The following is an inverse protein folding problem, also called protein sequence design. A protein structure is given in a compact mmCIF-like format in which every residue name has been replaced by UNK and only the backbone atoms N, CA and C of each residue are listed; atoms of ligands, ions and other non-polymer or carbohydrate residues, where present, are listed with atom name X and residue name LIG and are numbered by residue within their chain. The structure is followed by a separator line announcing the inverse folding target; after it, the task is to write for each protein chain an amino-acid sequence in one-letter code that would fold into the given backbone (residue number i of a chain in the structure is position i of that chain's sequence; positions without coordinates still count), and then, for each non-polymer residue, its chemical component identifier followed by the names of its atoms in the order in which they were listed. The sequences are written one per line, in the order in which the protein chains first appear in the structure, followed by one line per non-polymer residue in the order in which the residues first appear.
data_IF_598187997252
#
_entry.id   IF_598187997252
#
_cell.length_a   1.000
_cell.length_b   1.000
_cell.length_c   1.000
_cell.angle_alpha   90.00
_cell.angle_beta   90.00
_cell.angle_gamma   90.00
#
_symmetry.space_group_name_H-M   'P 1'
#
loop_
_entity.id
_entity.type
_entity.pdbx_description
1 polymer ?
#
# COMPACT_ATOMS: atom_id res chain seq x y z
N UNK A 1 5.46 -18.38 3.54
CA UNK A 1 4.14 -17.67 2.87
C UNK A 1 4.30 -17.72 1.77
N UNK A 2 4.93 -16.41 1.10
CA UNK A 2 5.31 -15.94 -0.11
C UNK A 2 5.78 -16.92 -1.07
N UNK A 3 7.06 -18.21 -0.62
CA UNK A 3 7.19 -18.88 -1.49
C UNK A 3 6.00 -19.41 -2.09
N UNK A 4 5.43 -20.33 -1.18
CA UNK A 4 3.96 -21.02 -1.63
C UNK A 4 3.19 -20.46 -2.55
N UNK A 5 3.40 -18.93 -2.29
CA UNK A 5 2.24 -17.99 -3.32
C UNK A 5 2.87 -17.96 -4.95
N UNK A 6 4.37 -17.63 -4.65
CA UNK A 6 5.04 -17.70 -6.05
C UNK A 6 4.75 -18.46 -6.95
N UNK A 7 5.05 -20.37 -6.13
CA UNK A 7 4.72 -21.35 -6.64
C UNK A 7 3.46 -21.99 -7.09
N UNK A 8 2.43 -20.95 -6.44
CA UNK A 8 1.15 -20.62 -7.32
C UNK A 8 0.98 -20.04 -8.44
N UNK A 9 1.73 -19.17 -8.97
CA UNK A 9 1.92 -18.43 -9.86
C UNK A 9 1.17 -16.70 -9.40
N UNK A 10 1.39 -16.51 -8.20
CA UNK A 10 1.64 -15.20 -7.71
C UNK A 10 2.21 -14.10 -7.65
N UNK A 11 2.26 -12.66 -8.27
CA UNK A 11 2.98 -12.02 -8.13
C UNK A 11 3.33 -11.18 -7.13
N UNK A 12 4.61 -11.03 -5.94
CA UNK A 12 4.47 -10.05 -4.57
C UNK A 12 5.49 -9.02 -5.36
N UNK A 13 4.67 -7.61 -5.04
CA UNK A 13 5.18 -6.30 -4.83
C UNK A 13 5.41 -5.82 -4.07
N UNK A 14 6.56 -5.46 -4.28
CA UNK A 14 6.83 -4.02 -2.73
C UNK A 14 6.75 -2.82 -3.02
N UNK A 15 5.85 -1.90 -2.06
CA UNK A 15 5.91 -0.51 -2.79
C UNK A 15 6.75 0.40 -1.79
N UNK A 16 7.78 1.15 -2.27
CA UNK A 16 8.69 1.41 -1.31
C UNK A 16 8.34 3.35 -1.49
N UNK A 17 7.07 3.14 -0.38
CA UNK A 17 5.80 4.91 -0.65
C UNK A 17 7.10 6.03 0.18
N UNK A 18 6.55 6.89 -0.33
CA UNK A 18 7.91 8.12 1.09
C UNK A 18 6.96 8.11 2.14
N UNK A 19 7.71 8.45 3.11
CA UNK A 19 7.56 8.27 4.51
C UNK A 19 8.36 7.25 5.04
N UNK A 20 8.87 6.27 3.75
CA UNK A 20 10.25 5.62 4.34
C UNK A 20 11.69 5.79 4.48
N UNK A 21 12.30 5.49 4.33
CA UNK A 21 14.51 5.74 4.59
C UNK A 21 15.02 5.47 3.62
N UNK A 22 14.17 4.92 2.28
CA UNK A 22 14.96 4.28 0.62
C UNK A 22 15.85 5.63 0.35
N UNK A 23 14.99 6.56 0.46
CA UNK A 23 16.04 7.69 -0.47
C UNK A 23 16.38 8.71 0.47
N UNK A 24 16.66 8.61 1.88
CA UNK A 24 17.23 9.47 2.77
C UNK A 24 16.04 10.37 3.50
N UNK A 25 17.11 11.41 4.07
CA UNK A 25 15.69 12.08 4.66
C UNK A 25 14.92 12.51 4.30
N UNK A 26 14.73 13.28 3.23
CA UNK A 26 13.73 13.52 2.45
C UNK A 26 12.63 13.13 2.14
N UNK A 27 13.19 11.66 1.41
CA UNK A 27 11.54 10.46 1.66
C UNK A 27 10.94 10.22 2.45
N UNK A 28 11.33 10.28 3.84
CA UNK A 28 10.80 10.20 5.15
C UNK A 28 9.85 11.55 5.11
N UNK A 29 10.47 12.65 5.48
CA UNK A 29 9.71 14.05 5.76
C UNK A 29 8.51 14.21 4.67
N UNK A 30 8.91 13.30 3.80
CA UNK A 30 7.66 14.10 2.43
C UNK A 30 6.38 12.78 2.65
N UNK A 31 6.54 12.20 3.29
CA UNK A 31 5.50 11.00 3.84
C UNK A 31 5.32 11.04 5.16
N UNK A 32 5.27 11.72 6.22
CA UNK A 32 4.90 11.64 7.04
C UNK A 32 4.18 13.45 7.95
N UNK A 33 3.70 13.17 9.01
CA UNK A 33 2.64 14.28 9.69
C UNK A 33 1.74 15.05 8.15
N UNK A 34 2.01 16.26 8.25
CA UNK A 34 1.23 16.99 7.06
C UNK A 34 0.94 16.52 5.57
N UNK A 35 2.16 16.27 5.24
CA UNK A 35 2.68 14.96 4.23
C UNK A 35 2.04 13.69 4.04
N UNK A 36 1.96 13.01 5.03
CA UNK A 36 1.52 11.78 5.22
C UNK A 36 0.03 11.64 4.04
N UNK A 37 -0.57 12.29 3.37
CA UNK A 37 -1.23 11.78 2.25
C UNK A 37 -0.52 11.41 1.27
N UNK A 38 1.14 11.46 1.00
CA UNK A 38 1.77 11.06 -0.11
C UNK A 38 2.41 9.68 0.38
N UNK A 39 2.59 9.16 1.33
CA UNK A 39 2.37 7.71 1.74
C UNK A 39 1.26 7.18 0.75
N UNK A 40 0.22 7.36 1.31
CA UNK A 40 -1.16 6.79 0.45
C UNK A 40 -1.45 7.08 -0.62
N UNK A 41 -0.74 7.95 -1.50
CA UNK A 41 -1.12 8.32 -3.10
C UNK A 41 0.06 7.81 -3.56
N UNK A 42 1.29 7.51 -3.07
CA UNK A 42 2.25 6.52 -3.42
C UNK A 42 1.72 5.39 -3.81
N UNK A 43 1.35 4.69 -2.63
CA UNK A 43 0.79 3.57 -3.06
C UNK A 43 -0.08 2.90 -3.87
N UNK A 44 -1.19 3.73 -4.09
CA UNK A 44 -2.27 4.02 -5.31
C UNK A 44 -1.95 4.12 -6.61
N UNK A 45 -0.43 5.24 -7.06
CA UNK A 45 -0.11 5.02 -7.72
C UNK A 45 1.09 3.70 -8.44
N UNK A 46 1.06 3.46 -7.64
CA UNK A 46 1.73 1.59 -7.61
C UNK A 46 0.74 1.12 -8.27
N UNK A 47 -0.16 0.52 -7.12
CA UNK A 47 -1.30 -0.33 -7.71
C UNK A 47 -1.82 0.04 -9.20
N UNK A 48 -2.45 1.48 -9.43
CA UNK A 48 -2.54 1.59 -10.70
C UNK A 48 -1.27 1.46 -11.56
N UNK A 49 0.04 1.33 -11.53
CA UNK A 49 1.55 0.86 -12.52
C UNK A 49 0.91 -0.49 -12.79
N UNK A 50 0.82 -0.89 -11.38
CA UNK A 50 0.38 -2.52 -11.92
C UNK A 50 -0.82 -2.91 -12.87
N UNK A 51 -1.37 -2.25 -12.48
CA UNK A 51 -2.75 -2.53 -13.38
C UNK A 51 -2.43 -1.92 -15.01
N UNK A 52 -2.12 -0.89 -15.45
CA UNK A 52 -1.51 -0.64 -16.50
C UNK A 52 -1.00 -1.33 -17.34
N UNK A 53 0.78 -1.65 -16.65
CA UNK A 53 1.42 -2.84 -17.39
C UNK A 53 0.84 -3.92 -17.68
N UNK A 54 -0.05 -4.39 -17.29
CA UNK A 54 -0.80 -5.87 -17.35
C UNK A 54 -0.20 -6.61 -16.16
N UNK A 55 0.24 -6.77 -15.25
CA UNK A 55 1.08 -7.68 -14.39
C UNK A 55 -0.39 -7.98 -13.28
N UNK A 56 -1.70 -7.46 -13.41
CA UNK A 56 -3.03 -7.70 -12.61
C UNK A 56 -4.20 -6.77 -13.44
N UNK A 57 -5.61 -7.32 -12.18
CA UNK A 57 -6.19 -5.81 -12.72
C UNK A 57 -7.17 -6.07 -11.35
N UNK A 58 -8.34 -5.16 -11.37
CA UNK A 58 -9.04 -4.91 -9.92
C UNK A 58 -9.41 -6.37 -9.56
N UNK A 59 -9.51 -6.99 -10.35
CA UNK A 59 -10.47 -8.49 -9.59
C UNK A 59 -9.25 -8.76 -8.75
N UNK A 60 -8.04 -8.72 -9.68
CA UNK A 60 -6.63 -10.12 -9.21
C UNK A 60 -6.10 -9.11 -8.09
N UNK A 61 -5.78 -7.57 -7.87
CA UNK A 61 -4.91 -7.11 -7.06
C UNK A 61 -5.01 -7.49 -5.57
N UNK A 62 -4.71 -7.52 -4.35
CA UNK A 62 -4.43 -7.63 -3.19
C UNK A 62 -3.25 -6.41 -2.46
N UNK A 63 -4.12 -5.87 -1.80
CA UNK A 63 -2.72 -5.03 -0.80
C UNK A 63 -2.78 -5.80 0.21
N UNK A 64 -1.45 -5.41 1.01
CA UNK A 64 -1.44 -5.73 2.41
C UNK A 64 -0.21 -5.04 3.22
N UNK A 65 -0.56 -4.69 4.45
CA UNK A 65 0.09 -3.65 5.46
C UNK A 65 -0.13 -3.74 6.78
N UNK A 66 0.93 -3.72 7.80
CA UNK A 66 0.81 -4.17 9.29
C UNK A 66 1.38 -3.05 9.87
N UNK A 67 0.88 -2.48 11.49
CA UNK A 67 0.83 -1.46 11.89
C UNK A 67 0.84 -0.17 11.48
N UNK A 68 1.72 0.62 11.29
CA UNK A 68 1.75 1.83 10.29
C UNK A 68 0.96 1.76 9.03
N UNK A 69 1.49 0.70 8.15
CA UNK A 69 1.25 0.12 6.80
C UNK A 69 -0.30 -0.43 7.36
N UNK A 70 -1.06 -0.76 8.36
CA UNK A 70 -2.53 -0.80 8.50
C UNK A 70 -3.21 0.02 8.28
N UNK A 71 -2.68 1.64 8.76
CA UNK A 71 -3.30 2.90 8.52
C UNK A 71 -3.33 2.80 7.33
N UNK A 72 -2.00 2.65 6.30
CA UNK A 72 -1.85 3.11 4.87
C UNK A 72 -3.09 2.04 4.23
N UNK A 73 -3.49 0.85 4.19
CA UNK A 73 -4.17 0.13 4.33
C UNK A 73 -5.73 0.94 4.08
N UNK A 74 -6.04 1.49 5.27
CA UNK A 74 -7.49 1.80 5.63
C UNK A 74 -7.54 3.17 4.75
N UNK A 75 -6.39 3.95 4.67
CA UNK A 75 -6.25 4.84 3.32
C UNK A 75 -6.67 4.51 2.34
N UNK A 76 -5.98 3.65 1.43
CA UNK A 76 -6.13 3.24 -0.11
C UNK A 76 -7.34 2.87 0.02
N UNK A 77 -8.30 1.75 0.60
CA UNK A 77 -9.33 1.66 0.56
C UNK A 77 -10.11 2.56 0.25
N UNK A 78 -10.10 3.46 1.10
CA UNK A 78 -11.01 4.92 0.89
C UNK A 78 -10.65 5.87 -0.41
N UNK A 79 -9.57 5.98 -1.23
CA UNK A 79 -9.02 6.88 -1.42
C UNK A 79 -9.52 5.96 -2.97
N UNK A 80 -9.08 4.84 -3.53
CA UNK A 80 -9.26 3.51 -4.51
C UNK A 80 -9.89 2.54 -4.35
N UNK A 81 -11.31 2.56 -3.94
CA UNK A 81 -11.50 1.15 -3.78
C UNK A 81 -11.53 0.15 -4.57
N UNK A 82 -11.81 1.10 -6.19
CA UNK A 82 -11.69 0.01 -7.21
C UNK A 82 -10.37 -0.31 -8.17
N UNK A 83 -9.73 -0.17 -7.13
CA UNK A 83 -8.55 -0.95 -7.45
C UNK A 83 -8.29 -1.93 -7.05
N UNK A 84 -8.68 -2.48 -5.39
CA UNK A 84 -7.93 -3.73 -5.02
C UNK A 84 -9.41 -4.94 -5.05
N UNK A 85 -9.40 -5.68 -4.97
CA UNK A 85 -10.13 -7.07 -4.98
C UNK A 85 -10.30 -7.64 -3.59
N UNK A 86 -9.16 -7.06 -2.23
CA UNK A 86 -9.20 -7.29 -1.35
C UNK A 86 -7.94 -6.73 -0.72
N UNK A 87 -7.97 -6.18 1.02
CA UNK A 87 -7.43 -5.48 2.00
C UNK A 87 -7.18 -6.25 3.11
N UNK A 88 -5.49 -6.82 2.93
CA UNK A 88 -5.38 -7.44 4.19
C UNK A 88 -4.66 -6.54 5.40
N UNK A 89 -5.45 -5.46 5.87
CA UNK A 89 -4.77 -4.57 6.92
C UNK A 89 -4.63 -5.63 8.80
N UNK A 90 -3.30 -5.83 8.71
CA UNK A 90 -2.82 -6.27 9.66
C UNK A 90 -2.79 -5.24 11.13
N UNK A 91 -3.01 -5.63 12.49
CA UNK A 91 -3.21 -5.09 13.32
C UNK A 91 -2.92 -3.28 13.30
N UNK A 92 -4.34 -3.10 12.49
CA UNK A 92 -3.99 -1.68 12.19
C UNK A 92 -4.59 -0.57 13.14
N UNK A 93 -3.86 0.81 12.59
CA UNK A 93 -4.76 1.71 13.63
C UNK A 93 -5.33 3.41 12.69
N UNK A 94 -6.80 2.37 12.42
CA UNK A 94 -7.60 3.13 11.80
C UNK A 94 -8.51 4.56 12.05
N UNK A 95 -8.18 4.58 13.36
CA UNK A 95 -8.96 5.99 13.97
C UNK A 95 -8.07 6.90 14.27
N UNK A 96 -7.48 7.84 13.15
CA UNK A 96 -6.70 8.94 13.74
C UNK A 96 -6.77 10.08 14.54
N UNK A 97 -7.95 9.74 15.03
CA UNK A 97 -8.30 10.88 15.96
C UNK A 97 -8.11 10.37 17.68
N UNK A 98 -8.01 8.97 18.06
CA UNK A 98 -8.12 8.67 19.05
C UNK A 98 -7.31 7.00 19.25
N UNK A 99 -6.85 6.56 18.43
CA UNK A 99 -5.87 5.87 18.59
C UNK A 99 -4.53 6.25 18.47
#
# INVERSE_FOLDING_TARGET
ARLSELDRGVVFAVAHVRGGGEMGRSWYEDGKLLSKRNTFTDFVAVARHLVHNGYTDAEHLVAEGGSAGGLLMGAVANIAPELFAGILAVVPFVDALTT
#
